data_IF_479933544118
#
_entry.id   IF_479933544118
#
_cell.length_a   1.000
_cell.length_b   1.000
_cell.length_c   1.000
_cell.angle_alpha   90.00
_cell.angle_beta   90.00
_cell.angle_gamma   90.00
#
_symmetry.space_group_name_H-M   'P 1'
#
loop_
_entity.id
_entity.type
_entity.pdbx_description
1 polymer ?
#
# COMPACT_ATOMS: atom_id res chain seq x y z
N UNK A 1 -5.81 -6.84 22.85
CA UNK A 1 -5.29 -5.75 21.67
C UNK A 1 -4.77 -5.71 20.73
N UNK A 2 -4.64 -5.81 19.46
CA UNK A 2 -3.76 -6.02 18.32
C UNK A 2 -2.10 -6.23 18.43
N UNK A 3 -2.14 -4.81 19.08
CA UNK A 3 -0.56 -4.34 19.25
C UNK A 3 0.01 -5.21 20.04
N UNK A 4 -0.49 -5.61 21.67
CA UNK A 4 -0.11 -6.44 22.42
C UNK A 4 0.24 -7.84 22.12
N UNK A 5 -1.35 -8.19 21.32
CA UNK A 5 -0.87 -9.71 20.51
C UNK A 5 1.28 -9.31 19.48
N UNK A 6 1.06 -8.50 18.78
CA UNK A 6 2.43 -7.91 17.88
C UNK A 6 3.34 -8.27 18.69
N UNK A 7 3.82 -7.10 19.94
CA UNK A 7 4.47 -7.35 20.33
C UNK A 7 5.00 -8.40 21.71
N UNK A 8 4.20 -8.89 21.57
CA UNK A 8 4.00 -10.57 22.39
C UNK A 8 4.72 -11.32 21.01
N UNK A 9 4.35 -11.65 19.80
CA UNK A 9 5.01 -12.34 18.80
C UNK A 9 6.81 -11.69 18.62
N UNK A 10 7.28 -10.30 18.29
CA UNK A 10 8.24 -10.04 18.07
C UNK A 10 8.76 -9.43 19.20
N UNK A 11 8.58 -9.60 20.13
CA UNK A 11 9.85 -9.87 21.98
C UNK A 11 10.77 -10.98 21.63
N UNK A 12 11.61 -10.41 21.29
CA UNK A 12 13.29 -11.92 21.66
C UNK A 12 13.16 -12.15 23.01
N UNK A 13 12.31 -11.49 24.05
CA UNK A 13 12.63 -11.64 25.55
C UNK A 13 11.38 -13.27 25.52
N UNK A 14 10.78 -13.54 24.33
CA UNK A 14 9.79 -14.41 24.59
C UNK A 14 10.50 -15.65 23.33
N UNK A 15 10.17 -17.01 24.29
CA UNK A 15 10.41 -18.02 23.96
C UNK A 15 10.30 -18.65 22.26
N UNK A 16 10.84 -19.29 21.49
CA UNK A 16 9.60 -19.78 20.60
C UNK A 16 8.69 -20.87 20.77
N UNK A 17 9.04 -21.64 21.77
CA UNK A 17 8.22 -22.33 22.35
C UNK A 17 6.80 -22.09 22.87
N UNK A 18 7.39 -21.01 23.72
CA UNK A 18 5.73 -20.22 24.61
C UNK A 18 5.28 -19.82 23.51
N UNK A 19 5.97 -19.15 21.91
CA UNK A 19 4.60 -18.54 21.01
C UNK A 19 4.34 -19.43 20.44
N UNK A 20 4.72 -20.68 19.70
CA UNK A 20 4.30 -21.86 19.80
C UNK A 20 3.02 -22.41 20.36
N UNK A 21 3.01 -22.30 21.71
CA UNK A 21 2.18 -22.90 22.39
C UNK A 21 0.72 -21.89 22.32
N UNK A 22 1.30 -20.64 22.42
CA UNK A 22 0.22 -19.40 22.76
C UNK A 22 -0.92 -19.62 21.03
N UNK A 23 -0.19 -19.79 19.78
CA UNK A 23 -0.79 -20.00 18.63
C UNK A 23 -1.60 -21.65 18.93
N UNK A 24 -0.95 -22.34 19.51
CA UNK A 24 -1.68 -23.64 19.52
C UNK A 24 -3.09 -23.50 20.64
N UNK A 25 -3.33 -22.90 21.52
CA UNK A 25 -4.23 -22.85 22.62
C UNK A 25 -4.97 -21.16 21.88
N UNK A 26 -4.82 -20.61 21.20
CA UNK A 26 -5.27 -19.47 21.36
C UNK A 26 -5.85 -19.16 19.84
N UNK A 27 -5.69 -20.04 18.57
CA UNK A 27 -5.92 -19.69 17.47
C UNK A 27 -6.26 -21.29 16.83
N UNK A 28 -6.06 -22.11 17.40
CA UNK A 28 -6.18 -23.85 16.51
C UNK A 28 -7.70 -23.87 16.01
N UNK A 29 -8.67 -23.47 16.54
CA UNK A 29 -9.87 -23.00 16.39
C UNK A 29 -10.21 -22.05 15.85
N UNK A 30 -9.55 -20.87 15.42
CA UNK A 30 -10.41 -19.45 15.22
C UNK A 30 -9.43 -19.52 13.40
N UNK A 31 -8.27 -20.17 12.99
CA UNK A 31 -8.08 -20.16 11.87
C UNK A 31 -7.47 -21.82 11.26
N UNK A 32 -7.79 -21.47 9.94
CA UNK A 32 -8.05 -22.97 9.00
C UNK A 32 -6.76 -23.52 9.25
N UNK A 33 -6.54 -24.78 9.26
CA UNK A 33 -5.20 -25.42 9.36
C UNK A 33 -3.87 -25.46 8.65
N UNK A 34 -4.53 -24.70 7.31
CA UNK A 34 -3.17 -24.04 6.64
C UNK A 34 -2.57 -22.41 7.20
N UNK A 35 -3.40 -22.32 7.49
CA UNK A 35 -2.64 -20.58 8.40
C UNK A 35 -2.09 -21.02 9.74
N UNK A 36 -2.57 -21.81 10.56
CA UNK A 36 -2.17 -22.73 11.23
C UNK A 36 -0.61 -23.16 11.20
N UNK A 37 -0.39 -24.16 10.33
CA UNK A 37 1.07 -24.46 9.84
C UNK A 37 1.97 -23.63 8.86
N UNK A 38 1.58 -22.62 8.71
CA UNK A 38 1.94 -21.16 8.20
C UNK A 38 3.05 -20.37 9.42
N UNK A 39 1.45 -20.20 10.25
CA UNK A 39 2.33 -19.34 11.40
C UNK A 39 3.52 -19.97 12.08
N UNK A 40 2.90 -21.52 12.69
CA UNK A 40 4.14 -22.92 13.06
C UNK A 40 5.68 -22.57 12.26
N UNK A 41 5.77 -22.91 10.90
CA UNK A 41 6.47 -22.56 10.27
C UNK A 41 7.41 -21.29 10.41
N UNK A 42 6.43 -20.18 10.70
CA UNK A 42 7.29 -18.62 10.67
C UNK A 42 7.90 -18.82 11.97
N UNK A 43 7.34 -19.04 12.70
CA UNK A 43 7.90 -19.15 14.59
C UNK A 43 9.23 -19.82 14.34
N UNK A 44 9.09 -21.24 13.87
CA UNK A 44 10.33 -22.35 13.72
C UNK A 44 11.53 -21.56 13.10
N UNK A 45 11.12 -20.95 11.79
CA UNK A 45 12.42 -20.02 11.57
C UNK A 45 12.59 -18.89 11.90
N UNK A 46 11.77 -18.14 13.52
CA UNK A 46 12.50 -16.85 13.71
C UNK A 46 11.88 -16.16 12.51
N UNK A 47 11.04 -16.08 11.86
CA UNK A 47 9.93 -15.24 10.51
C UNK A 47 8.76 -14.87 10.98
N UNK A 48 8.20 -14.28 11.89
CA UNK A 48 7.05 -14.48 11.69
C UNK A 48 6.75 -12.71 11.32
N UNK A 49 7.97 -11.93 11.59
CA UNK A 49 7.91 -10.50 11.26
C UNK A 49 7.74 -10.01 9.86
N UNK A 50 7.63 -11.13 9.23
CA UNK A 50 7.15 -11.31 7.82
C UNK A 50 5.41 -11.64 7.33
N UNK A 51 5.09 -11.79 8.13
CA UNK A 51 3.99 -11.72 8.28
C UNK A 51 2.69 -11.16 7.66
N UNK A 52 2.74 -9.64 8.07
CA UNK A 52 2.19 -8.56 6.77
C UNK A 52 2.55 -8.90 5.82
N UNK A 53 3.99 -8.72 4.98
CA UNK A 53 4.37 -8.85 3.97
C UNK A 53 4.02 -10.14 3.15
N UNK A 54 3.71 -11.04 3.88
CA UNK A 54 3.39 -12.18 3.30
C UNK A 54 1.36 -12.11 2.58
N UNK A 55 1.03 -11.44 3.61
CA UNK A 55 -0.45 -11.62 3.83
C UNK A 55 -0.61 -10.30 2.42
N UNK A 56 0.30 -9.24 2.52
CA UNK A 56 0.39 -8.49 1.16
C UNK A 56 -0.01 -8.98 0.10
N UNK A 57 1.17 -10.18 0.03
CA UNK A 57 1.58 -10.61 -1.31
C UNK A 57 0.69 -11.83 -1.81
N UNK A 58 -0.17 -12.51 -0.95
CA UNK A 58 -1.06 -13.34 -0.83
C UNK A 58 -2.22 -12.03 -1.27
N UNK A 59 -2.43 -11.05 -1.02
CA UNK A 59 -3.91 -10.58 -1.02
C UNK A 59 -3.78 -10.02 -2.65
N UNK A 60 -2.35 -9.61 -3.28
CA UNK A 60 -2.01 -9.32 -4.15
C UNK A 60 -1.94 -10.34 -5.32
N UNK A 61 -1.64 -11.63 -5.11
CA UNK A 61 -1.46 -13.12 -6.05
C UNK A 61 -2.99 -13.02 -6.11
N UNK A 62 -4.04 -13.28 -4.88
CA UNK A 62 -5.54 -13.24 -5.39
C UNK A 62 -6.37 -12.49 -6.21
N UNK A 63 -5.94 -11.22 -6.20
CA UNK A 63 -6.59 -9.67 -6.71
C UNK A 63 -6.02 -10.11 -8.56
N UNK A 64 -4.46 -10.85 -8.63
CA UNK A 64 -4.20 -11.18 -9.88
C UNK A 64 -5.09 -11.96 -10.67
N UNK A 65 -5.16 -13.30 -9.84
CA UNK A 65 -5.94 -14.54 -10.24
C UNK A 65 -7.26 -14.07 -10.50
N UNK A 66 -7.89 -13.24 -9.67
CA UNK A 66 -9.21 -13.16 -9.83
C UNK A 66 -9.67 -11.66 -11.43
N UNK A 67 -8.34 -11.10 -11.35
CA UNK A 67 -8.29 -10.49 -12.66
C UNK A 67 -8.49 -8.93 -12.13
N UNK A 68 -8.20 -8.70 -10.86
CA UNK A 68 -9.01 -7.51 -9.82
C UNK A 68 -7.18 -6.80 -9.82
N UNK A 69 -7.63 -5.18 -10.30
CA UNK A 69 -7.26 -4.05 -10.12
C UNK A 69 -7.05 -3.39 -8.43
N UNK A 70 -5.81 -3.69 -8.19
CA UNK A 70 -5.70 -2.62 -6.63
C UNK A 70 -5.38 -1.30 -6.88
N UNK A 71 -5.92 -0.13 -6.58
CA UNK A 71 -5.34 0.92 -6.93
C UNK A 71 -5.17 1.51 -5.86
N UNK A 72 -4.01 2.27 -5.48
CA UNK A 72 -3.78 3.18 -3.84
C UNK A 72 -4.18 4.67 -4.92
N UNK A 73 -5.10 5.70 -4.25
CA UNK A 73 -5.21 6.89 -4.35
C UNK A 73 -4.71 7.85 -3.41
N UNK A 74 -3.92 8.56 -3.80
CA UNK A 74 -3.04 9.59 -2.47
C UNK A 74 -4.10 10.80 -3.21
N UNK A 75 -4.73 11.53 -1.90
CA UNK A 75 -5.64 12.98 -2.55
C UNK A 75 -5.29 13.50 -1.13
N UNK A 76 -5.43 14.95 -1.52
CA UNK A 76 -5.23 15.99 -0.10
C UNK A 76 -6.48 16.06 0.68
N UNK A 77 -7.35 15.95 0.68
CA UNK A 77 -8.44 15.63 1.38
C UNK A 77 -9.33 14.33 0.91
N UNK A 78 -10.31 13.85 2.05
CA UNK A 78 -11.07 12.48 1.84
C UNK A 78 -11.86 12.80 0.39
N UNK A 79 -11.90 11.43 -0.19
CA UNK A 79 -12.78 11.69 -1.40
C UNK A 79 -13.80 11.10 -0.99
N UNK A 80 -14.76 11.43 -1.68
CA UNK A 80 -16.08 10.96 -1.66
C UNK A 80 -16.59 9.99 -2.30
N UNK A 81 -17.61 8.88 -1.80
CA UNK A 81 -18.08 7.68 -2.82
C UNK A 81 -18.41 7.97 -3.88
N UNK A 82 -18.78 9.05 -4.29
CA UNK A 82 -19.31 9.63 -5.68
C UNK A 82 -17.79 9.46 -6.77
N UNK A 83 -16.96 9.85 -6.06
CA UNK A 83 -15.37 10.67 -6.31
C UNK A 83 -14.61 9.40 -6.76
N UNK A 84 -14.49 8.41 -5.68
CA UNK A 84 -13.87 6.94 -5.87
C UNK A 84 -15.36 6.21 -7.10
N UNK A 85 -16.11 5.91 -6.92
CA UNK A 85 -16.83 5.44 -8.34
C UNK A 85 -16.64 5.82 -9.62
N UNK A 86 -16.39 7.06 -9.70
CA UNK A 86 -16.01 7.71 -11.00
C UNK A 86 -14.38 7.28 -11.27
N UNK A 87 -13.34 7.35 -10.65
CA UNK A 87 -12.35 6.61 -10.56
C UNK A 87 -12.16 5.27 -10.78
N UNK A 88 -13.32 4.50 -10.05
CA UNK A 88 -13.12 3.36 -10.41
C UNK A 88 -13.33 2.87 -11.48
N UNK A 89 -14.47 3.54 -12.19
CA UNK A 89 -15.35 3.02 -13.06
C UNK A 89 -14.73 3.40 -14.59
N UNK A 90 -13.69 4.43 -14.50
CA UNK A 90 -12.37 5.09 -15.32
C UNK A 90 -11.69 3.84 -15.43
N UNK A 91 -10.97 3.36 -14.14
CA UNK A 91 -9.89 2.67 -14.19
C UNK A 91 -10.33 1.17 -14.60
N UNK A 92 -11.62 0.55 -14.33
CA UNK A 92 -12.37 -0.98 -14.99
C UNK A 92 -12.13 -0.54 -16.35
N UNK A 93 -12.69 0.38 -17.13
CA UNK A 93 -13.09 0.53 -18.27
C UNK A 93 -11.55 0.85 -18.97
N UNK A 94 -10.62 0.96 -18.79
CA UNK A 94 -9.37 1.48 -19.31
C UNK A 94 -8.06 0.20 -19.12
N UNK A 95 -8.71 -0.54 -17.89
CA UNK A 95 -7.48 -1.48 -17.92
C UNK A 95 -8.50 -3.01 -17.73
N UNK A 96 -9.62 -2.90 -18.36
CA UNK A 96 -10.87 -3.98 -18.45
C UNK A 96 -11.12 -5.21 -17.63
N UNK A 97 -10.78 -4.50 -16.11
CA UNK A 97 -10.33 -5.49 -14.48
C UNK A 97 -11.35 -4.68 -13.61
N UNK A 98 -11.93 -5.89 -13.30
CA UNK A 98 -12.59 -4.96 -11.80
C UNK A 98 -11.42 -4.45 -10.51
N UNK A 99 -11.82 -3.16 -10.70
CA UNK A 99 -10.82 -2.01 -9.66
C UNK A 99 -11.34 -1.77 -8.53
N UNK A 100 -10.13 -2.63 -7.41
CA UNK A 100 -10.19 -1.94 -6.04
C UNK A 100 -9.59 -0.59 -5.70
N UNK A 101 -10.26 0.43 -5.28
CA UNK A 101 -9.69 1.43 -4.49
C UNK A 101 -9.39 1.64 -3.09
N UNK A 102 -8.43 1.98 -3.00
CA UNK A 102 -7.96 2.42 -1.16
C UNK A 102 -7.65 3.78 -1.58
N UNK A 103 -7.95 4.46 -0.45
CA UNK A 103 -7.81 6.20 -0.39
C UNK A 103 -7.17 6.13 0.34
N UNK A 104 -5.97 7.27 0.62
CA UNK A 104 -5.08 7.92 1.24
C UNK A 104 -5.37 9.14 1.36
N UNK A 105 -5.21 9.78 2.69
CA UNK A 105 -5.15 11.22 2.41
C UNK A 105 -3.53 11.48 3.00
N UNK A 106 -3.03 12.53 2.29
CA UNK A 106 -1.89 13.50 1.96
C UNK A 106 -2.20 14.78 1.87
N UNK A 107 -2.36 15.86 2.72
CA UNK A 107 -2.25 17.29 2.86
C UNK A 107 -1.53 17.70 2.18
N UNK A 108 -0.23 16.93 2.25
CA UNK A 108 0.94 17.51 0.99
C UNK A 108 1.01 17.86 -0.17
N UNK A 109 -0.07 17.00 -0.48
CA UNK A 109 -0.61 17.26 -2.25
C UNK A 109 -1.02 18.31 -2.33
N UNK A 110 -1.35 19.14 -1.64
CA UNK A 110 -1.83 20.89 -1.57
C UNK A 110 -3.46 21.03 -2.86
N UNK A 111 -3.29 19.28 -3.48
CA UNK A 111 -5.04 19.78 -4.26
C UNK A 111 -4.36 18.02 -5.60
N UNK A 112 -5.25 17.97 -6.11
CA UNK A 112 -5.26 16.78 -7.44
C UNK A 112 -5.46 15.35 -6.30
N UNK A 113 -4.64 14.53 -7.38
CA UNK A 113 -4.79 13.13 -6.85
C UNK A 113 -3.31 12.10 -7.51
N UNK A 114 -3.07 11.61 -6.60
CA UNK A 114 -1.83 10.74 -7.21
C UNK A 114 -2.46 9.28 -7.32
N UNK A 115 -2.39 8.49 -8.37
CA UNK A 115 -3.12 7.22 -8.35
C UNK A 115 -1.60 5.93 -8.46
N UNK A 116 -1.68 5.35 -7.80
CA UNK A 116 -0.40 3.58 -7.96
C UNK A 116 -1.47 2.41 -8.04
N UNK A 117 -1.27 1.75 -9.65
CA UNK A 117 -1.49 0.68 -9.15
C UNK A 117 -0.59 -0.91 -10.28
N UNK A 118 -0.78 -1.38 -10.12
CA UNK A 118 0.41 -2.40 -10.35
C UNK A 118 1.71 -1.64 -10.38
N UNK A 119 2.66 -1.64 -11.39
CA UNK A 119 3.90 -0.87 -11.78
C UNK A 119 3.27 0.63 -12.56
N UNK A 120 2.08 1.00 -12.23
CA UNK A 120 1.99 2.24 -13.17
C UNK A 120 1.80 3.48 -12.34
N UNK A 121 2.10 4.41 -12.02
CA UNK A 121 1.70 5.47 -11.00
C UNK A 121 1.74 6.93 -12.32
N UNK A 122 0.02 7.57 -11.92
CA UNK A 122 -0.35 8.38 -12.64
C UNK A 122 -0.50 9.68 -11.18
N UNK A 123 0.46 10.73 -11.73
CA UNK A 123 0.89 12.39 -10.80
C UNK A 123 0.17 13.25 -11.29
N UNK A 124 -1.52 13.32 -10.82
CA UNK A 124 -2.12 14.63 -11.48
C UNK A 124 -1.82 15.56 -10.04
N UNK A 125 -1.09 15.81 -9.21
CA UNK A 125 -0.95 16.42 -7.68
C UNK A 125 -0.78 18.08 -8.31
N UNK A 126 -1.15 19.00 -7.30
CA UNK A 126 -0.36 19.76 -7.67
C UNK A 126 0.45 21.02 -7.25
N UNK A 127 1.51 19.47 -6.47
CA UNK A 127 2.65 19.65 -6.10
C UNK A 127 3.55 19.37 -6.81
N UNK A 128 3.04 18.45 -7.34
CA UNK A 128 4.31 18.28 -8.92
C UNK A 128 4.25 19.07 -10.15
N UNK A 129 2.63 19.63 -10.02
CA UNK A 129 3.10 20.85 -11.04
C UNK A 129 3.37 21.82 -10.78
N UNK A 130 3.33 22.54 -9.40
CA UNK A 130 4.26 23.45 -9.04
C UNK A 130 5.58 23.24 -9.39
N UNK A 131 6.04 22.10 -8.72
CA UNK A 131 7.50 21.75 -9.02
C UNK A 131 7.80 22.16 -10.32
N UNK A 132 7.20 21.52 -11.49
CA UNK A 132 7.30 21.29 -12.96
C UNK A 132 7.46 22.94 -13.23
N UNK A 133 6.71 23.58 -13.04
CA UNK A 133 6.40 25.02 -13.03
C UNK A 133 7.98 26.25 -12.92
N UNK A 134 7.87 25.87 -11.34
CA UNK A 134 9.95 26.05 -11.10
C UNK A 134 10.68 25.95 -11.03
N UNK A 135 10.90 24.63 -11.56
CA UNK A 135 11.77 24.38 -13.13
C UNK A 135 11.99 24.61 -13.88
N UNK A 136 11.43 24.44 -14.53
CA UNK A 136 10.89 25.83 -16.10
C UNK A 136 11.29 26.82 -15.94
N UNK A 137 11.18 27.43 -14.82
CA UNK A 137 11.07 29.20 -14.63
C UNK A 137 12.75 28.87 -14.18
N UNK A 138 13.32 28.27 -13.27
CA UNK A 138 14.73 28.24 -12.88
C UNK A 138 15.60 27.94 -14.13
N UNK A 139 15.57 26.87 -15.00
CA UNK A 139 15.96 26.70 -16.32
C UNK A 139 15.97 27.98 -17.56
N UNK A 140 14.42 28.67 -17.19
CA UNK A 140 14.47 30.05 -18.86
C UNK A 140 15.74 30.71 -17.80
N UNK A 141 15.67 31.09 -16.58
CA UNK A 141 16.69 32.38 -16.09
C UNK A 141 18.19 31.80 -16.39
N UNK A 142 18.30 30.49 -16.54
CA UNK A 142 20.05 29.81 -16.69
C UNK A 142 20.26 30.41 -17.80
N UNK A 143 19.63 29.80 -19.09
CA UNK A 143 19.20 30.30 -20.75
C UNK A 143 19.35 31.54 -20.68
N UNK A 144 19.03 32.11 -20.34
CA UNK A 144 18.65 34.07 -20.47
C UNK A 144 20.53 34.80 -20.34
N UNK A 145 21.39 34.04 -19.44
CA UNK A 145 22.82 34.54 -18.90
C UNK A 145 23.57 34.37 -19.72
N UNK A 146 23.22 33.74 -21.02
CA UNK A 146 24.69 33.33 -21.71
C UNK A 146 24.36 34.10 -23.23
N UNK A 147 23.75 35.13 -23.30
CA UNK A 147 23.31 35.64 -24.58
C UNK A 147 23.38 37.60 -24.51
N UNK A 148 24.24 37.48 -23.51
CA UNK A 148 24.60 38.99 -23.20
C UNK A 148 26.24 39.20 -23.06
N UNK A 149 27.14 39.19 -24.51
CA UNK A 149 28.36 39.50 -24.70
C UNK A 149 28.12 39.85 -25.95
#
# INVERSE_FOLDING_TARGET
DDREVWEFFLSPKISKEQKIKAVENSFKTTFSDTINSLLFLLLKNDRIYFIKEIANQFTLGNDLLKGRIRAYVESANKLSDSQIAEIQSTLSQKYKGECIIENFVKPELIGGLVIRFNDNLIDGSMRSQLMTIKKNLLQSKLGGAYYEN
#
